data_IF_244145412509
#
_entry.id   IF_244145412509
#
_cell.length_a   1.000
_cell.length_b   1.000
_cell.length_c   1.000
_cell.angle_alpha   90.00
_cell.angle_beta   90.00
_cell.angle_gamma   90.00
#
_symmetry.space_group_name_H-M   'P 1'
#
loop_
_entity.id
_entity.type
_entity.pdbx_description
1 polymer ?
#
# COMPACT_ATOMS: atom_id res chain seq x y z
N UNK A 1 -40.70 81.27 -25.23
CA UNK A 1 -40.27 80.82 -26.61
C UNK A 1 -38.64 80.62 -25.89
N UNK A 2 -38.44 79.02 -26.04
CA UNK A 2 -37.05 78.89 -26.11
C UNK A 2 -37.29 77.18 -26.29
N UNK A 3 -36.66 76.62 -27.23
CA UNK A 3 -36.74 75.30 -27.55
C UNK A 3 -35.48 74.73 -27.29
N UNK A 4 -35.76 73.57 -26.27
CA UNK A 4 -34.50 72.39 -25.54
C UNK A 4 -34.21 71.11 -26.71
N UNK A 5 -33.82 71.11 -27.31
CA UNK A 5 -33.13 70.05 -28.02
C UNK A 5 -33.06 68.78 -26.75
N UNK A 6 -33.65 67.46 -27.25
CA UNK A 6 -32.56 66.34 -26.80
C UNK A 6 -31.60 65.70 -27.34
N UNK A 7 -30.57 65.55 -26.94
CA UNK A 7 -29.64 64.45 -27.92
C UNK A 7 -29.97 63.27 -26.99
N UNK A 8 -30.15 62.01 -27.92
CA UNK A 8 -30.12 60.88 -27.40
C UNK A 8 -29.12 60.39 -27.48
N UNK A 9 -28.19 59.87 -26.24
CA UNK A 9 -27.56 58.87 -26.02
C UNK A 9 -27.70 57.33 -26.31
N UNK A 10 -26.86 56.76 -27.79
CA UNK A 10 -26.96 55.54 -28.25
C UNK A 10 -25.64 54.72 -27.15
N UNK A 11 -26.19 54.00 -26.00
CA UNK A 11 -25.42 52.77 -25.78
C UNK A 11 -24.84 51.90 -26.60
N UNK A 12 -23.98 51.98 -27.04
CA UNK A 12 -23.35 50.98 -27.85
C UNK A 12 -23.01 49.86 -26.80
N UNK A 13 -23.24 48.52 -26.72
CA UNK A 13 -23.25 47.46 -26.02
C UNK A 13 -22.51 46.44 -26.49
N UNK A 14 -21.43 46.97 -26.41
CA UNK A 14 -19.91 45.52 -26.64
C UNK A 14 -19.82 44.51 -26.40
N UNK A 15 -20.42 43.73 -26.67
CA UNK A 15 -20.79 42.06 -26.82
C UNK A 15 -19.02 41.14 -26.91
N UNK A 16 -18.11 40.99 -25.66
CA UNK A 16 -17.11 40.60 -25.69
C UNK A 16 -17.33 39.10 -25.60
N UNK A 17 -16.72 38.13 -27.22
CA UNK A 17 -17.22 36.77 -26.75
C UNK A 17 -16.81 36.27 -25.64
N UNK A 18 -16.72 35.13 -24.54
CA UNK A 18 -16.47 34.56 -23.48
C UNK A 18 -15.66 33.41 -24.67
N UNK A 19 -14.29 33.35 -24.17
CA UNK A 19 -13.52 32.26 -25.00
C UNK A 19 -13.42 31.15 -24.11
N UNK A 20 -14.62 30.39 -24.38
CA UNK A 20 -14.45 28.85 -23.30
C UNK A 20 -13.04 28.08 -23.69
N UNK A 21 -12.55 28.38 -22.83
CA UNK A 21 -10.68 27.34 -23.01
C UNK A 21 -11.29 26.03 -22.53
N UNK A 22 -11.96 25.00 -23.20
CA UNK A 22 -12.40 23.67 -22.75
C UNK A 22 -10.66 22.82 -22.39
N UNK A 23 -10.57 22.81 -21.50
CA UNK A 23 -9.07 22.02 -20.97
C UNK A 23 -9.52 20.53 -21.38
N UNK A 24 -8.90 19.78 -21.85
CA UNK A 24 -8.73 18.26 -22.31
C UNK A 24 -7.68 18.00 -21.69
N UNK A 25 -8.89 17.20 -20.54
CA UNK A 25 -7.64 16.39 -19.53
C UNK A 25 -7.60 15.10 -20.54
N UNK A 26 -6.25 15.00 -20.92
CA UNK A 26 -5.35 13.50 -21.97
C UNK A 26 -5.91 12.78 -20.45
N UNK A 27 -6.53 11.61 -20.86
CA UNK A 27 -6.12 10.47 -19.21
C UNK A 27 -4.80 9.92 -19.71
N UNK A 28 -4.15 10.37 -18.77
CA UNK A 28 -2.43 9.82 -18.35
C UNK A 28 -2.68 8.51 -18.51
N UNK A 29 -2.22 8.23 -20.03
CA UNK A 29 -1.92 6.87 -19.97
C UNK A 29 -1.07 5.91 -18.47
N UNK A 30 -1.34 5.47 -17.95
CA UNK A 30 -0.81 5.09 -16.62
C UNK A 30 0.23 3.52 -17.12
N UNK A 31 1.63 4.00 -17.18
CA UNK A 31 2.62 2.79 -17.33
C UNK A 31 1.83 1.83 -16.32
N UNK A 32 1.76 0.62 -16.78
CA UNK A 32 1.91 -0.58 -16.21
C UNK A 32 2.96 -1.02 -15.40
N UNK A 33 3.68 -1.07 -14.18
CA UNK A 33 4.30 -1.31 -13.91
C UNK A 33 5.18 -2.53 -14.19
N UNK A 34 6.56 -2.57 -14.29
CA UNK A 34 6.73 -3.54 -14.68
C UNK A 34 6.54 -4.87 -13.98
N UNK A 35 6.54 -6.57 -14.42
CA UNK A 35 5.99 -7.94 -13.63
C UNK A 35 7.88 -8.24 -13.18
N UNK A 36 7.61 -8.68 -11.89
CA UNK A 36 8.92 -9.71 -11.56
C UNK A 36 8.47 -11.02 -12.37
N UNK A 37 9.48 -11.12 -13.02
CA UNK A 37 9.12 -12.13 -13.94
C UNK A 37 10.62 -13.62 -13.28
N UNK A 38 11.51 -13.06 -12.81
CA UNK A 38 12.82 -13.50 -12.05
C UNK A 38 12.98 -13.19 -10.74
N UNK A 39 13.99 -13.41 -9.58
CA UNK A 39 14.20 -13.12 -8.64
C UNK A 39 14.25 -11.48 -7.98
N UNK A 40 13.45 -10.48 -7.84
CA UNK A 40 13.82 -9.56 -7.14
C UNK A 40 14.06 -9.43 -5.59
N UNK A 41 14.95 -8.53 -5.00
CA UNK A 41 15.45 -8.50 -3.84
C UNK A 41 16.04 -7.17 -3.91
N UNK A 42 15.31 -6.80 -2.27
CA UNK A 42 15.84 -4.67 -1.77
C UNK A 42 16.35 -5.31 -0.47
N UNK A 43 17.85 -4.99 -0.39
CA UNK A 43 18.13 -5.03 1.39
C UNK A 43 18.44 -3.67 1.50
N UNK A 44 17.42 -2.66 0.84
CA UNK A 44 17.72 -1.39 1.81
C UNK A 44 19.08 -0.64 1.83
N UNK A 45 19.87 -1.00 1.50
CA UNK A 45 21.30 -1.00 1.55
C UNK A 45 21.61 0.37 0.51
N UNK A 46 21.44 1.75 0.96
CA UNK A 46 20.95 2.67 0.23
C UNK A 46 20.58 3.91 1.26
N UNK A 47 21.03 5.73 1.11
CA UNK A 47 20.41 6.34 1.50
C UNK A 47 19.09 6.88 1.36
N UNK A 48 18.25 6.28 0.58
CA UNK A 48 16.86 6.84 0.38
C UNK A 48 15.88 5.85 -0.06
N UNK A 49 14.41 6.05 0.20
CA UNK A 49 13.99 4.73 -0.35
C UNK A 49 13.37 4.38 -1.30
N UNK A 50 14.16 5.18 -2.38
CA UNK A 50 14.34 4.38 -4.16
C UNK A 50 13.43 4.31 -4.68
N UNK A 51 13.46 4.65 -5.80
CA UNK A 51 12.25 4.46 -7.08
C UNK A 51 11.39 3.30 -7.29
N UNK A 52 11.89 2.25 -6.75
CA UNK A 52 11.58 0.92 -6.58
C UNK A 52 10.05 1.28 -5.67
N UNK A 53 10.13 2.16 -4.34
CA UNK A 53 8.73 2.22 -3.28
C UNK A 53 8.08 3.61 -3.95
N UNK A 54 6.63 3.44 -3.71
CA UNK A 54 5.79 4.71 -3.36
C UNK A 54 5.50 4.63 -1.95
N UNK A 55 5.71 5.55 -1.27
CA UNK A 55 5.27 6.47 0.09
C UNK A 55 4.01 7.13 -0.17
N UNK A 56 2.64 7.01 0.52
CA UNK A 56 1.29 7.31 0.50
C UNK A 56 1.44 8.76 1.35
N UNK A 57 2.54 8.54 2.24
CA UNK A 57 2.53 9.46 3.25
C UNK A 57 2.68 8.77 4.97
N UNK A 58 3.46 7.61 4.59
CA UNK A 58 3.58 7.07 5.94
C UNK A 58 4.79 7.49 6.53
N UNK A 59 5.53 8.44 6.07
CA UNK A 59 6.90 8.82 5.93
C UNK A 59 8.17 8.14 6.24
N UNK A 60 8.00 7.01 5.00
CA UNK A 60 9.13 5.66 4.92
C UNK A 60 10.65 6.38 5.14
N UNK A 61 11.48 5.73 5.50
CA UNK A 61 12.72 5.96 5.45
C UNK A 61 13.55 5.07 5.56
N UNK A 62 15.26 5.49 4.92
CA UNK A 62 15.89 4.06 5.45
C UNK A 62 16.91 4.94 6.43
N UNK A 63 17.26 3.81 7.23
CA UNK A 63 18.06 3.66 8.70
C UNK A 63 18.69 2.37 8.55
N UNK A 64 20.11 2.81 8.81
CA UNK A 64 20.65 1.62 9.24
C UNK A 64 20.72 0.39 8.07
N UNK A 65 20.17 0.76 7.07
CA UNK A 65 20.89 -0.27 5.88
C UNK A 65 18.77 -0.88 6.04
N UNK A 66 18.13 -0.60 6.22
CA UNK A 66 16.74 -0.86 6.65
C UNK A 66 15.45 -0.19 6.40
N UNK A 67 14.78 -0.62 5.58
CA UNK A 67 13.14 0.33 5.32
C UNK A 67 12.31 0.80 7.04
N UNK A 68 12.67 1.88 7.22
CA UNK A 68 11.45 1.87 8.24
C UNK A 68 10.18 2.98 8.35
N UNK A 69 9.34 2.24 9.07
CA UNK A 69 7.85 2.92 8.53
C UNK A 69 7.88 3.06 10.53
N UNK A 70 7.45 4.48 10.98
CA UNK A 70 7.51 5.08 12.36
C UNK A 70 6.00 5.87 12.48
N UNK A 71 4.84 4.86 12.90
CA UNK A 71 3.95 5.33 12.78
C UNK A 71 3.04 5.58 11.28
N UNK A 72 3.57 5.14 10.54
CA UNK A 72 2.47 5.27 9.30
C UNK A 72 0.81 5.08 9.17
N UNK A 73 0.43 5.12 10.09
CA UNK A 73 -1.11 5.27 9.92
C UNK A 73 -1.74 4.96 9.06
N UNK A 74 -1.80 3.26 8.76
CA UNK A 74 -1.82 2.84 7.83
C UNK A 74 -1.78 3.78 6.22
N UNK A 75 -0.82 4.42 6.07
CA UNK A 75 -0.21 5.15 5.02
C UNK A 75 0.88 4.10 4.05
N UNK A 76 0.53 3.08 3.43
CA UNK A 76 1.51 1.29 2.76
C UNK A 76 2.39 2.42 1.80
N UNK A 77 3.68 1.63 2.34
CA UNK A 77 4.60 1.99 0.92
C UNK A 77 4.56 0.81 0.03
N UNK A 78 4.38 1.12 -1.14
CA UNK A 78 3.44 0.03 -2.29
C UNK A 78 4.65 0.02 -2.99
N UNK A 79 5.30 -1.39 -3.33
CA UNK A 79 6.74 -1.87 -4.25
C UNK A 79 5.88 -1.53 -5.68
N UNK A 80 6.53 -0.91 -6.43
CA UNK A 80 6.02 -0.08 -7.86
C UNK A 80 6.76 -1.62 -8.81
N UNK A 81 6.71 -2.61 -8.47
CA UNK A 81 6.53 -3.77 -9.30
C UNK A 81 5.65 -4.64 -8.90
N UNK A 82 5.05 -5.32 -10.36
CA UNK A 82 3.97 -6.47 -10.01
C UNK A 82 4.25 -7.97 -9.74
N UNK A 83 3.72 -8.37 -8.67
CA UNK A 83 3.46 -9.25 -8.06
C UNK A 83 3.37 -10.93 -9.29
N UNK A 84 4.54 -11.51 -9.51
CA UNK A 84 4.02 -13.35 -9.94
C UNK A 84 2.93 -13.53 -9.88
N UNK A 85 1.52 -14.26 -10.50
CA UNK A 85 0.60 -14.84 -9.30
C UNK A 85 0.92 -15.68 -8.55
N UNK A 86 1.38 -16.66 -8.88
CA UNK A 86 1.97 -17.40 -7.69
C UNK A 86 3.66 -17.31 -7.23
N UNK A 87 3.51 -16.37 -5.68
CA UNK A 87 4.79 -16.34 -5.62
C UNK A 87 5.45 -16.80 -4.15
N UNK A 88 6.53 -16.57 -4.04
CA UNK A 88 7.54 -16.75 -2.61
C UNK A 88 7.58 -15.67 -2.24
N UNK A 89 7.65 -14.62 -1.13
CA UNK A 89 7.94 -13.56 -0.96
C UNK A 89 9.18 -13.92 0.85
N UNK A 90 10.41 -13.52 1.16
CA UNK A 90 11.11 -13.69 2.40
C UNK A 90 11.40 -12.28 2.04
N UNK A 91 11.12 -11.88 4.00
CA UNK A 91 11.76 -10.38 4.47
C UNK A 91 12.24 -10.79 5.72
N UNK A 92 12.75 -10.24 6.27
CA UNK A 92 12.99 -9.79 7.65
C UNK A 92 12.27 -8.31 8.25
N UNK A 93 11.71 -9.17 9.23
CA UNK A 93 10.97 -7.12 9.96
C UNK A 93 10.93 -7.71 11.56
N UNK A 94 11.32 -6.29 12.11
CA UNK A 94 11.24 -5.88 13.40
C UNK A 94 10.62 -4.99 13.81
N UNK A 95 9.95 -4.83 15.04
CA UNK A 95 9.29 -3.83 15.58
C UNK A 95 10.06 -3.43 16.50
N UNK A 96 10.36 -2.71 16.98
CA UNK A 96 10.85 -1.87 18.30
C UNK A 96 9.29 -1.33 19.48
N UNK A 97 8.40 -1.21 18.49
CA UNK A 97 7.33 -1.04 19.80
C UNK A 97 6.61 -1.65 20.62
N UNK A 98 6.22 -2.31 21.58
CA UNK A 98 5.14 -2.84 21.94
C UNK A 98 4.07 -3.08 21.62
N UNK A 99 3.64 -2.25 20.97
CA UNK A 99 2.19 -2.77 20.28
C UNK A 99 2.12 -3.65 19.20
N UNK A 100 3.51 -4.30 18.66
CA UNK A 100 3.60 -4.51 17.55
C UNK A 100 3.71 -4.22 16.47
N UNK A 101 2.58 -4.30 15.57
CA UNK A 101 2.22 -4.49 14.01
C UNK A 101 2.99 -4.28 12.99
N UNK A 102 3.52 -5.41 13.18
CA UNK A 102 4.23 -5.67 11.31
C UNK A 102 2.89 -6.15 10.35
N UNK A 103 3.09 -5.31 9.45
CA UNK A 103 2.05 -5.30 8.59
C UNK A 103 2.57 -5.50 7.40
N UNK A 104 2.02 -6.16 6.47
CA UNK A 104 2.19 -5.96 4.91
C UNK A 104 0.85 -6.54 4.12
N UNK A 105 0.83 -6.11 3.30
CA UNK A 105 -0.12 -6.61 2.24
C UNK A 105 0.50 -6.84 0.51
N UNK A 106 -0.43 -7.94 0.58
CA UNK A 106 0.21 -8.66 -0.57
C UNK A 106 -1.32 -8.86 -1.67
N UNK A 107 -0.84 -8.51 -3.03
CA UNK A 107 -2.34 -8.27 -4.10
C UNK A 107 -3.37 -7.41 -3.83
N UNK A 108 -2.38 -6.27 -4.06
CA UNK A 108 -3.46 -4.99 -3.36
C UNK A 108 -2.88 -3.71 -4.94
N UNK A 109 -3.89 -3.01 -4.86
CA UNK A 109 -3.77 -2.12 -5.91
C UNK A 109 -2.65 -0.97 -6.47
N UNK A 110 -1.87 -1.16 -5.37
CA UNK A 110 -0.61 -0.68 -5.39
C UNK A 110 -0.26 1.14 -5.28
N UNK A 111 -1.91 1.67 -5.02
CA UNK A 111 -2.62 3.05 -4.74
C UNK A 111 -3.15 3.19 -3.14
N UNK A 112 -3.92 2.33 -2.74
CA UNK A 112 -4.62 3.04 -2.00
C UNK A 112 -3.75 3.19 -0.58
N UNK A 113 -3.69 4.34 -0.55
CA UNK A 113 -4.38 5.39 0.46
C UNK A 113 -5.43 6.34 0.14
N UNK A 114 -6.61 6.80 0.47
CA UNK A 114 -7.49 7.73 -0.42
C UNK A 114 -7.70 8.75 1.02
N UNK A 115 -6.97 9.67 0.70
CA UNK A 115 -7.48 10.78 1.74
C UNK A 115 -8.54 11.32 2.04
N UNK A 116 -9.27 11.41 0.48
CA UNK A 116 -10.61 11.81 0.64
C UNK A 116 -12.03 10.48 1.36
N UNK A 117 -11.46 9.39 1.61
CA UNK A 117 -12.45 8.72 2.40
C UNK A 117 -11.81 8.55 3.61
N UNK A 118 -11.18 9.30 4.13
CA UNK A 118 -10.60 9.07 5.76
C UNK A 118 -9.82 8.26 5.89
N UNK A 119 -8.93 7.35 4.79
CA UNK A 119 -8.00 5.88 5.59
C UNK A 119 -7.86 5.44 4.17
N UNK A 120 -6.69 4.72 4.98
CA UNK A 120 -6.08 3.29 4.41
C UNK A 120 -7.44 2.00 4.23
N UNK A 121 -8.06 1.66 2.53
CA UNK A 121 -8.69 0.74 2.30
C UNK A 121 -7.76 -0.26 2.11
N UNK A 122 -7.65 -1.37 2.25
CA UNK A 122 -6.79 -2.62 1.64
C UNK A 122 -7.91 -3.72 0.60
N UNK A 123 -7.12 -3.43 -0.49
CA UNK A 123 -7.47 -4.03 -1.53
C UNK A 123 -6.91 -5.40 -1.53
N UNK A 124 -6.18 -6.10 -0.95
CA UNK A 124 -5.87 -7.31 -1.03
C UNK A 124 -5.63 -8.09 0.23
N UNK A 125 -4.54 -8.76 0.42
CA UNK A 125 -4.51 -9.78 1.48
C UNK A 125 -3.31 -9.04 2.56
N UNK A 126 -3.86 -8.60 3.62
CA UNK A 126 -3.37 -8.30 5.07
C UNK A 126 -2.72 -9.33 5.53
N UNK A 127 -1.08 -9.59 6.09
CA UNK A 127 -0.55 -10.20 7.08
C UNK A 127 -0.40 -8.85 8.22
N UNK A 128 -1.07 -9.50 9.60
CA UNK A 128 -0.67 -8.58 10.71
C UNK A 128 0.09 -10.00 11.37
N UNK A 129 1.28 -9.29 12.14
CA UNK A 129 1.70 -9.77 13.23
C UNK A 129 1.83 -9.09 14.50
N UNK A 130 0.96 -9.48 15.62
CA UNK A 130 0.88 -8.98 16.78
C UNK A 130 0.48 -7.39 16.57
N UNK A 131 -1.27 -7.35 15.47
CA UNK A 131 -2.23 -6.09 15.72
C UNK A 131 -2.88 -5.51 17.09
N UNK A 132 -3.54 -4.91 16.83
CA UNK A 132 -4.87 -4.56 17.81
C UNK A 132 -3.44 -4.91 19.26
N UNK A 133 -2.77 -3.84 19.36
CA UNK A 133 -1.94 -3.56 20.91
C UNK A 133 -1.07 -5.38 21.04
N UNK A 134 -0.49 -5.36 19.69
CA UNK A 134 0.20 -6.78 20.41
C UNK A 134 -0.50 -7.89 20.67
N UNK A 135 -1.83 -8.51 20.04
CA UNK A 135 -2.30 -9.00 21.03
C UNK A 135 -3.50 -10.28 19.86
N UNK A 136 -3.24 -9.83 18.57
CA UNK A 136 -3.78 -10.36 17.51
C UNK A 136 -2.90 -10.37 16.34
N UNK A 137 -2.55 -11.67 15.60
CA UNK A 137 -2.34 -11.94 14.58
C UNK A 137 -3.28 -12.55 13.59
N UNK A 138 -2.93 -11.45 11.98
CA UNK A 138 -4.04 -12.42 11.38
C UNK A 138 -3.46 -12.82 10.01
N UNK A 139 -4.35 -13.31 8.86
CA UNK A 139 -4.50 -13.20 7.53
C UNK A 139 -6.19 -12.40 6.83
N UNK A 140 -6.04 -11.55 6.51
CA UNK A 140 -6.86 -10.73 5.83
C UNK A 140 -7.74 -10.62 4.57
N UNK A 141 -8.52 -10.64 4.11
CA UNK A 141 -8.92 -10.34 2.70
C UNK A 141 -9.87 -9.37 2.43
N UNK A 142 -9.16 -8.21 1.92
CA UNK A 142 -9.79 -6.25 1.90
C UNK A 142 -10.21 -5.86 2.82
N UNK A 143 -10.22 -5.96 3.89
CA UNK A 143 -10.09 -5.42 5.14
C UNK A 143 -9.74 -6.71 6.10
N UNK A 144 -9.00 -5.27 6.99
CA UNK A 144 -8.70 -5.51 8.64
C UNK A 144 -9.20 -6.09 9.66
N UNK A 145 -10.52 -5.84 9.49
CA UNK A 145 -11.59 -5.87 10.33
C UNK A 145 -12.67 -6.78 10.61
N UNK A 146 -13.32 -7.61 11.26
CA UNK A 146 -14.30 -8.43 11.15
C UNK A 146 -14.40 -9.15 10.64
N UNK A 147 -15.30 -9.51 9.52
CA UNK A 147 -15.45 -10.47 8.22
C UNK A 147 -14.07 -10.73 7.47
N UNK A 148 -13.69 -9.39 7.41
CA UNK A 148 -12.27 -9.37 6.30
C UNK A 148 -11.03 -10.77 7.27
N UNK A 149 -11.24 -10.75 8.37
CA UNK A 149 -10.32 -11.79 8.82
C UNK A 149 -10.69 -13.09 8.67
N UNK A 150 -9.62 -13.92 7.96
CA UNK A 150 -9.85 -14.88 7.07
C UNK A 150 -8.73 -16.01 8.17
N UNK A 151 -8.19 -16.25 8.91
CA UNK A 151 -6.90 -17.09 10.01
C UNK A 151 -6.74 -15.77 10.51
N UNK A 152 -7.06 -16.49 12.04
CA UNK A 152 -6.14 -15.57 13.54
C UNK A 152 -5.70 -16.25 14.09
N UNK A 153 -4.69 -16.15 14.83
CA UNK A 153 -3.98 -16.30 16.22
C UNK A 153 -3.97 -15.43 17.22
N UNK A 154 -3.85 -15.73 18.61
CA UNK A 154 -3.33 -14.26 19.80
C UNK A 154 -2.19 -15.71 20.75
N UNK A 155 -2.13 -16.42 20.50
CA UNK A 155 -1.15 -17.11 21.33
C UNK A 155 0.34 -16.74 21.54
N UNK A 156 0.74 -16.03 20.03
CA UNK A 156 2.15 -15.26 19.71
C UNK A 156 2.28 -14.09 19.72
N UNK A 157 2.80 -13.43 20.55
CA UNK A 157 3.12 -11.87 20.33
C UNK A 157 4.84 -11.24 19.80
N UNK A 158 4.22 -10.16 19.10
CA UNK A 158 5.81 -9.56 19.02
C UNK A 158 6.87 -9.30 20.03
N UNK A 159 7.86 -9.30 20.09
CA UNK A 159 8.91 -8.69 20.96
C UNK A 159 9.48 -7.70 20.56
N UNK A 160 9.67 -6.93 21.20
CA UNK A 160 10.11 -5.46 20.90
C UNK A 160 11.87 -5.35 20.35
N UNK A 161 12.09 -4.91 19.16
CA UNK A 161 13.67 -5.05 19.04
C UNK A 161 14.07 -6.93 18.64
N UNK A 162 13.12 -7.30 18.58
CA UNK A 162 13.60 -8.83 18.23
C UNK A 162 13.11 -9.14 16.36
N UNK A 163 14.47 -9.43 15.63
CA UNK A 163 14.17 -9.90 13.69
C UNK A 163 13.44 -10.92 14.07
N UNK A 164 12.42 -10.85 12.87
CA UNK A 164 11.56 -12.04 12.40
C UNK A 164 11.80 -12.33 11.47
N UNK A 165 12.19 -13.71 10.96
CA UNK A 165 12.30 -13.51 9.31
C UNK A 165 10.97 -14.18 8.74
N UNK A 166 10.15 -13.40 8.28
CA UNK A 166 8.92 -14.18 7.14
C UNK A 166 8.79 -15.10 6.00
N UNK A 167 8.86 -15.99 5.79
CA UNK A 167 8.36 -16.81 4.61
C UNK A 167 6.54 -17.23 4.19
N UNK A 168 6.48 -16.57 3.06
CA UNK A 168 4.95 -16.29 2.92
C UNK A 168 5.10 -16.97 1.00
N UNK A 169 4.07 -17.74 1.06
CA UNK A 169 3.65 -18.44 -0.22
C UNK A 169 2.43 -18.45 -0.56
N UNK A 170 1.94 -17.86 -1.60
CA UNK A 170 1.08 -17.97 -2.20
C UNK A 170 1.06 -18.79 -3.75
N UNK A 171 -0.15 -20.02 -4.18
CA UNK A 171 -0.57 -20.97 -4.80
C UNK A 171 -1.78 -20.77 -5.25
N UNK A 172 -2.61 -20.24 -6.43
CA UNK A 172 -3.60 -20.03 -6.65
C UNK A 172 -4.22 -19.15 -5.71
N UNK A 173 -5.07 -19.95 -5.11
CA UNK A 173 -5.96 -19.70 -3.34
C UNK A 173 -5.38 -19.49 -2.12
N UNK A 174 -4.35 -20.40 -2.12
CA UNK A 174 -3.31 -20.97 -1.22
C UNK A 174 -2.50 -19.63 -0.30
N UNK A 175 -2.61 -19.70 0.66
CA UNK A 175 -1.18 -18.51 1.36
C UNK A 175 -1.43 -19.15 2.76
N UNK A 176 0.42 -19.53 2.44
CA UNK A 176 0.79 -20.36 3.77
C UNK A 176 1.98 -18.93 4.46
N UNK A 177 1.44 -18.54 5.57
CA UNK A 177 2.76 -17.69 6.42
C UNK A 177 3.31 -18.59 7.22
N UNK A 178 4.52 -18.14 7.05
CA UNK A 178 5.81 -19.05 8.21
C UNK A 178 6.90 -17.72 8.91
N UNK A 179 7.01 -17.54 10.15
CA UNK A 179 8.04 -17.18 11.14
C UNK A 179 9.39 -18.24 11.51
N UNK A 180 10.02 -17.26 11.03
CA UNK A 180 11.31 -18.22 11.52
C UNK A 180 11.64 -19.90 11.77
N UNK A 181 10.68 -19.86 9.97
CA UNK A 181 10.82 -21.22 9.51
C UNK A 181 9.91 -22.40 10.25
N UNK A 182 8.94 -22.09 11.12
CA UNK A 182 7.78 -22.44 11.42
C UNK A 182 6.55 -21.94 11.09
N UNK A 183 5.21 -22.82 10.96
CA UNK A 183 4.01 -22.52 10.33
C UNK A 183 3.40 -21.76 11.28
N UNK A 184 3.02 -20.40 10.33
CA UNK A 184 2.36 -19.41 11.29
C UNK A 184 0.44 -19.32 11.26
N UNK A 185 0.73 -18.79 10.03
CA UNK A 185 -1.44 -18.88 9.71
C UNK A 185 -1.39 -19.24 8.54
N UNK A 186 -2.20 -20.08 8.06
CA UNK A 186 -2.67 -20.26 6.41
C UNK A 186 -4.50 -20.08 6.31
N UNK A 187 -4.50 -19.48 5.39
CA UNK A 187 -5.71 -19.50 4.66
C UNK A 187 -6.13 -20.10 2.82
N UNK A 188 -6.86 -20.80 2.89
CA UNK A 188 -7.16 -20.77 1.16
C UNK A 188 -8.50 -19.87 0.52
N UNK A 189 -8.11 -19.10 -0.11
CA UNK A 189 -9.55 -18.22 -0.37
C UNK A 189 -9.97 -19.02 -1.58
N UNK A 190 -11.15 -19.16 -1.24
CA UNK A 190 -11.85 -20.02 -2.31
C UNK A 190 -12.52 -19.40 -4.04
N UNK A 191 -12.07 -17.91 -3.78
CA UNK A 191 -12.85 -17.00 -4.94
C UNK A 191 -10.94 -15.70 -4.79
N UNK A 192 -9.94 -16.36 -5.29
CA UNK A 192 -8.43 -15.37 -5.22
C UNK A 192 -8.32 -14.26 -5.65
N UNK A 193 -7.97 -13.11 -5.15
CA UNK A 193 -7.72 -11.68 -5.84
C UNK A 193 -6.70 -12.03 -6.75
N UNK A 194 -7.46 -11.69 -8.12
CA UNK A 194 -6.30 -11.91 -9.42
C UNK A 194 -6.97 -10.72 -10.46
N UNK A 195 -5.85 -10.32 -11.01
CA UNK A 195 -5.71 -9.26 -11.81
C UNK A 195 -5.83 -8.07 -11.87
N UNK A 196 -5.92 -6.98 -12.74
CA UNK A 196 -5.87 -5.61 -12.69
C UNK A 196 -6.02 -5.02 -11.08
N UNK A 197 -5.24 -4.59 -10.31
CA UNK A 197 -6.20 -3.81 -8.89
C UNK A 197 -5.69 -4.97 -7.49
N UNK A 198 -4.69 -6.11 -8.14
CA UNK A 198 -4.41 -7.31 -6.95
C UNK A 198 -2.91 -7.84 -7.76
N UNK A 199 -2.05 -6.92 -8.06
CA UNK A 199 -0.77 -7.15 -8.42
C UNK A 199 0.46 -7.14 -8.13
N UNK A 200 0.31 -6.11 -6.27
CA UNK A 200 1.71 -5.30 -5.62
C UNK A 200 1.46 -5.29 -4.20
N UNK A 201 2.90 -5.35 -3.40
CA UNK A 201 3.17 -5.86 -2.04
C UNK A 201 2.80 -4.02 -1.25
N UNK A 202 2.45 -4.33 -0.31
CA UNK A 202 2.91 -2.96 0.33
C UNK A 202 3.57 -3.69 1.79
N UNK A 203 4.40 -2.65 2.49
CA UNK A 203 4.74 -2.75 4.07
C UNK A 203 3.63 -1.81 4.56
N UNK A 204 3.33 -1.81 5.42
CA UNK A 204 2.46 -0.77 6.43
C UNK A 204 3.16 -1.13 7.99
N UNK A 205 2.16 -0.40 8.63
CA UNK A 205 1.80 0.04 10.10
C UNK A 205 0.94 0.94 10.50
N UNK A 206 0.78 0.73 11.46
CA UNK A 206 -0.07 1.86 12.03
C UNK A 206 0.62 2.88 13.33
N UNK A 207 0.68 2.73 14.54
CA UNK A 207 1.65 3.58 15.20
C UNK A 207 2.63 2.84 15.45
N UNK A 208 3.29 1.81 15.46
CA UNK A 208 4.62 1.08 15.92
C UNK A 208 5.67 1.64 15.34
N UNK A 209 6.85 1.68 15.43
CA UNK A 209 8.25 1.83 14.81
C UNK A 209 8.51 0.19 14.35
N UNK A 210 8.35 0.01 12.94
CA UNK A 210 8.26 -1.13 12.25
C UNK A 210 9.29 -0.73 11.05
N UNK A 211 10.98 -2.14 11.21
CA UNK A 211 11.45 -2.10 10.53
C UNK A 211 11.68 -3.14 8.99
N UNK A 212 12.12 -3.17 8.06
CA UNK A 212 11.85 -4.09 7.31
C UNK A 212 13.13 -4.29 6.63
N UNK A 213 13.89 -5.40 5.95
CA UNK A 213 15.05 -5.65 5.97
C UNK A 213 14.81 -6.72 4.55
N UNK A 214 15.97 -7.23 3.69
CA UNK A 214 16.54 -8.44 2.94
C UNK A 214 15.24 -9.17 2.15
N UNK A 215 14.40 -8.15 1.87
CA UNK A 215 13.00 -8.44 1.10
C UNK A 215 13.75 -9.14 -0.43
N UNK A 216 12.92 -10.71 -0.33
CA UNK A 216 13.11 -11.82 -1.57
C UNK A 216 12.13 -11.69 -2.08
N UNK A 217 11.58 -11.39 -3.25
CA UNK A 217 10.51 -12.02 -4.03
C UNK A 217 10.48 -12.55 -5.22
N UNK A 218 10.10 -14.31 -5.64
CA UNK A 218 10.35 -14.65 -6.63
C UNK A 218 9.02 -15.60 -6.90
N UNK A 219 9.12 -15.50 -8.85
CA UNK A 219 7.73 -16.87 -8.53
C UNK A 219 7.76 -18.16 -8.13
N UNK A 220 6.73 -18.53 -7.40
CA UNK A 220 6.51 -19.72 -6.66
C UNK A 220 6.83 -21.25 -7.88
N UNK A 221 7.51 -22.09 -7.02
CA UNK A 221 7.91 -23.30 -8.91
C UNK A 221 6.16 -23.66 -8.69
#
# INVERSE_FOLDING_TARGET
MRFCSRVGDRIASALLPALVTVLLASPACRVKEEAITGTFSDTFDRPELGPNWRDTGGGYRITDGQLVAGGAYNHPAWLRKRLPRDVSIELDATSRSPSGDIKIELFGDGESFDPDRGGYVSTGYMLIFGGWNNSLSVICRNNEHDEGRKAARSDRRVEPGRSYHWSITRKGGAIDWKIDGAPFLAWTDPDPLIGSGHEYLAVNDWEAEVRFDNLVIRPAP
#
